data_IF_484608490434
#
_entry.id   IF_484608490434
#
_cell.length_a   1.000
_cell.length_b   1.000
_cell.length_c   1.000
_cell.angle_alpha   90.00
_cell.angle_beta   90.00
_cell.angle_gamma   90.00
#
_symmetry.space_group_name_H-M   'P 1'
#
loop_
_entity.id
_entity.type
_entity.pdbx_description
1 polymer ?
#
# COMPACT_ATOMS: atom_id res chain seq x y z
N UNK A 1 1.14 13.81 9.52
CA UNK A 1 2.70 14.41 9.97
C UNK A 1 2.71 12.48 10.12
N UNK A 2 2.87 11.98 10.60
CA UNK A 2 3.74 10.31 10.72
C UNK A 2 3.72 9.83 9.43
N UNK A 3 2.67 9.58 8.95
CA UNK A 3 2.38 8.52 7.24
C UNK A 3 3.36 9.29 6.27
N UNK A 4 3.80 11.06 6.26
CA UNK A 4 4.42 11.12 5.37
C UNK A 4 6.27 11.10 5.76
N UNK A 5 6.34 11.23 7.17
CA UNK A 5 7.21 11.01 7.55
C UNK A 5 7.67 9.50 7.23
N UNK A 6 7.08 9.05 7.63
CA UNK A 6 7.47 7.12 6.98
C UNK A 6 7.37 7.04 5.63
N UNK A 7 6.85 7.92 4.64
CA UNK A 7 6.98 7.52 3.34
C UNK A 7 8.69 8.63 2.63
N UNK A 8 8.78 9.64 3.40
CA UNK A 8 9.85 10.71 2.97
C UNK A 8 10.77 9.73 3.84
N UNK A 9 11.11 8.87 4.65
CA UNK A 9 12.02 7.83 5.04
C UNK A 9 12.35 6.62 4.42
N UNK A 10 11.31 6.08 4.00
CA UNK A 10 11.42 4.61 3.29
C UNK A 10 11.24 4.85 1.68
N UNK A 11 10.97 5.67 0.96
CA UNK A 11 10.38 5.87 -0.48
C UNK A 11 11.16 7.66 -1.40
N UNK A 12 11.72 8.30 -0.18
CA UNK A 12 11.64 9.41 -0.54
C UNK A 12 10.87 10.54 -1.03
N UNK A 13 9.49 10.03 -0.88
CA UNK A 13 8.34 10.65 -1.53
C UNK A 13 7.56 11.29 -0.23
N UNK A 14 6.68 12.46 -0.92
CA UNK A 14 5.30 12.63 0.11
C UNK A 14 4.81 11.64 -0.26
N UNK A 15 4.09 11.40 0.72
CA UNK A 15 2.62 10.03 -0.07
C UNK A 15 1.10 10.34 0.36
N UNK A 16 1.00 11.77 0.97
CA UNK A 16 -0.20 12.39 1.48
C UNK A 16 -0.36 13.71 0.55
N UNK A 17 0.71 13.81 -0.32
CA UNK A 17 0.68 14.89 -1.61
C UNK A 17 -0.58 14.64 -2.28
N UNK A 18 -1.34 15.67 -1.49
CA UNK A 18 -2.96 15.67 -2.90
C UNK A 18 -2.48 15.89 -4.24
N UNK A 19 -1.85 16.83 -4.31
CA UNK A 19 -1.19 17.14 -5.86
C UNK A 19 -0.42 16.13 -6.56
N UNK A 20 -0.19 14.94 -5.91
CA UNK A 20 0.65 14.08 -6.69
C UNK A 20 -0.66 12.91 -6.97
N UNK A 21 -0.74 12.56 -8.26
CA UNK A 21 -1.67 11.50 -8.09
C UNK A 21 -1.41 10.41 -7.98
N UNK A 22 0.33 9.72 -7.98
CA UNK A 22 0.54 8.74 -7.42
C UNK A 22 0.23 8.77 -5.63
N UNK A 23 0.40 9.73 -4.57
CA UNK A 23 0.81 10.08 -3.78
C UNK A 23 -1.05 9.67 -2.88
N UNK A 24 -1.85 10.18 -3.99
CA UNK A 24 -2.93 10.15 -3.69
C UNK A 24 -3.58 8.46 -3.68
N UNK A 25 -3.21 8.09 -4.84
CA UNK A 25 -3.61 6.61 -5.35
C UNK A 25 -3.24 5.70 -3.60
N UNK A 26 -1.92 6.41 -3.72
CA UNK A 26 -1.28 5.19 -2.48
C UNK A 26 -2.04 5.67 -1.09
N UNK A 27 -2.19 6.73 -0.68
CA UNK A 27 -3.02 6.95 0.09
C UNK A 27 -4.72 6.00 0.60
N UNK A 28 -5.18 6.20 -0.56
CA UNK A 28 -6.32 5.96 -1.03
C UNK A 28 -6.50 4.53 -0.79
N UNK A 29 -5.18 3.87 -1.30
CA UNK A 29 -5.31 2.20 -1.35
C UNK A 29 -5.23 1.89 0.14
N UNK A 30 -4.12 2.49 0.81
CA UNK A 30 -3.83 1.91 2.14
C UNK A 30 -5.03 2.03 3.47
N UNK A 31 -5.66 3.64 3.21
CA UNK A 31 -6.93 3.94 3.93
C UNK A 31 -8.43 2.93 3.36
N UNK A 32 -8.06 2.17 2.31
CA UNK A 32 -9.10 0.76 2.06
C UNK A 32 -8.39 0.03 2.51
N UNK A 33 -7.76 -0.24 2.62
CA UNK A 33 -6.67 -1.74 3.14
C UNK A 33 -6.82 -1.74 4.56
N UNK A 34 -6.95 -0.57 5.38
CA UNK A 34 -6.81 -0.28 6.82
C UNK A 34 -8.19 -0.63 7.28
N UNK A 35 -8.88 0.35 6.42
CA UNK A 35 -10.45 -0.46 6.80
C UNK A 35 -10.58 -1.95 6.77
N UNK A 36 -10.22 -2.79 5.98
CA UNK A 36 -10.60 -3.99 6.31
C UNK A 36 -9.56 -4.85 7.26
N UNK A 37 -8.32 -4.32 7.27
CA UNK A 37 -7.70 -4.64 8.29
C UNK A 37 -8.50 -4.33 9.96
N UNK A 38 -9.06 -3.41 10.00
CA UNK A 38 -9.70 -2.98 11.27
C UNK A 38 -11.08 -3.81 11.70
N UNK A 39 -11.62 -4.53 9.99
CA UNK A 39 -13.45 -5.20 10.23
C UNK A 39 -13.15 -6.46 10.88
N UNK A 40 -14.11 -6.60 12.32
CA UNK A 40 -14.22 -7.69 12.81
C UNK A 40 -14.92 -8.82 11.54
N UNK A 41 -13.35 -9.79 11.98
CA UNK A 41 -13.61 -11.11 11.51
C UNK A 41 -13.88 -12.51 11.96
N UNK A 42 -15.18 -13.02 11.52
CA UNK A 42 -15.55 -14.06 12.03
C UNK A 42 -14.64 -15.36 11.68
N UNK A 43 -14.15 -15.54 10.67
CA UNK A 43 -12.89 -16.48 10.72
C UNK A 43 -11.75 -15.99 11.59
N UNK A 44 -12.00 -15.44 12.01
CA UNK A 44 -10.24 -15.33 13.16
C UNK A 44 -10.78 -16.04 14.72
N UNK A 45 -12.23 -16.11 15.02
CA UNK A 45 -12.50 -16.70 16.08
C UNK A 45 -12.93 -18.14 15.41
N UNK A 46 -13.40 -18.67 14.03
CA UNK A 46 -13.55 -19.95 14.02
C UNK A 46 -12.90 -20.31 12.96
N UNK A 47 -11.64 -20.95 13.15
CA UNK A 47 -10.24 -21.21 12.05
C UNK A 47 -10.84 -22.05 11.35
N UNK A 48 -12.12 -23.28 10.69
CA UNK A 48 -12.32 -23.91 9.56
C UNK A 48 -13.53 -22.80 8.68
N UNK A 49 -13.88 -21.39 8.99
CA UNK A 49 -13.91 -20.09 7.79
C UNK A 49 -13.11 -19.43 7.21
N UNK A 50 -11.85 -19.46 7.98
CA UNK A 50 -11.09 -19.15 7.09
C UNK A 50 -10.36 -19.26 5.61
N UNK A 51 -11.20 -20.17 5.03
CA UNK A 51 -10.98 -20.44 3.58
C UNK A 51 -12.33 -19.84 2.65
N UNK A 52 -13.75 -19.96 3.30
CA UNK A 52 -14.49 -19.89 2.60
C UNK A 52 -14.37 -18.08 2.86
N UNK A 53 -13.66 -16.93 3.19
CA UNK A 53 -13.81 -15.81 3.52
C UNK A 53 -15.17 -15.29 3.43
N UNK A 54 -15.92 -15.79 4.60
CA UNK A 54 -17.45 -15.01 4.47
C UNK A 54 -17.55 -13.48 4.22
N UNK A 55 -16.82 -12.75 5.08
CA UNK A 55 -17.41 -11.58 4.64
C UNK A 55 -16.04 -10.78 3.40
N UNK A 56 -15.39 -11.52 2.80
CA UNK A 56 -14.69 -11.13 1.73
C UNK A 56 -13.57 -10.62 2.28
N UNK A 57 -13.18 -10.56 3.70
CA UNK A 57 -11.94 -9.98 4.05
C UNK A 57 -11.12 -9.52 3.68
N UNK A 58 -10.28 -11.29 3.27
CA UNK A 58 -8.65 -11.68 2.88
C UNK A 58 -8.93 -10.90 1.28
N UNK A 59 -10.17 -11.29 0.83
CA UNK A 59 -10.08 -11.01 -0.47
C UNK A 59 -9.59 -8.97 -0.46
N UNK A 60 -10.75 -8.29 -0.17
CA UNK A 60 -10.80 -7.20 -0.36
C UNK A 60 -9.31 -6.91 0.01
N UNK A 61 -8.60 -6.95 1.12
CA UNK A 61 -6.95 -6.56 1.71
C UNK A 61 -6.59 -6.69 0.74
N UNK A 62 -6.28 -8.08 0.24
CA UNK A 62 -5.22 -8.78 -1.10
C UNK A 62 -5.17 -7.65 -2.38
N UNK A 63 -6.89 -6.97 -2.78
CA UNK A 63 -6.96 -6.34 -3.55
C UNK A 63 -5.95 -4.74 -3.15
N UNK A 64 -6.85 -4.03 -2.23
CA UNK A 64 -5.97 -3.13 -2.08
C UNK A 64 -4.53 -2.73 -1.08
N UNK A 65 -4.30 -3.70 -1.17
CA UNK A 65 -2.13 -3.94 -1.07
C UNK A 65 -1.56 -3.91 -2.21
N UNK A 66 -2.60 -4.88 -3.46
CA UNK A 66 -1.49 -4.83 -4.60
C UNK A 66 -2.27 -3.64 -5.05
N UNK A 67 -3.01 -2.51 -4.82
CA UNK A 67 -3.16 -1.49 -5.52
C UNK A 67 -1.17 -0.47 -4.75
N UNK A 68 -1.31 -0.33 -3.77
CA UNK A 68 -0.01 0.09 -2.81
C UNK A 68 1.10 -0.13 -3.49
N UNK A 69 0.88 -1.93 -3.34
CA UNK A 69 2.46 -2.82 -3.81
C UNK A 69 3.36 -1.85 -5.15
N UNK A 70 1.53 -1.80 -6.20
CA UNK A 70 1.92 -1.14 -7.56
C UNK A 70 2.60 0.01 -7.22
N UNK A 71 2.13 1.14 -7.12
CA UNK A 71 2.53 2.12 -6.73
C UNK A 71 4.36 2.44 -5.81
N UNK A 72 4.34 1.68 -4.75
CA UNK A 72 5.49 1.41 -4.22
C UNK A 72 6.31 1.04 -5.19
N UNK A 73 6.50 0.26 -5.89
CA UNK A 73 6.95 -1.08 -6.81
C UNK A 73 7.42 0.73 -8.02
N UNK A 74 6.83 1.36 -8.64
CA UNK A 74 6.93 2.59 -9.06
C UNK A 74 8.01 3.32 -8.90
N UNK A 75 7.63 3.67 -7.29
CA UNK A 75 8.76 4.51 -6.73
C UNK A 75 10.41 4.08 -6.49
N UNK A 76 10.26 2.68 -6.20
CA UNK A 76 11.25 2.07 -6.27
C UNK A 76 12.28 1.84 -7.22
N UNK A 77 11.52 1.70 -8.54
CA UNK A 77 11.79 1.34 -10.06
C UNK A 77 12.84 2.99 -10.35
N UNK A 78 11.83 3.92 -10.39
CA UNK A 78 12.37 5.58 -10.50
C UNK A 78 13.53 5.17 -9.90
N UNK A 79 13.94 5.21 -8.54
CA UNK A 79 15.21 5.39 -8.04
C UNK A 79 16.31 4.37 -8.34
N UNK A 80 15.96 3.12 -9.00
CA UNK A 80 16.76 2.17 -9.40
C UNK A 80 17.45 2.78 -10.75
N UNK A 81 16.18 3.32 -11.68
CA UNK A 81 16.68 3.88 -12.40
C UNK A 81 17.98 5.35 -12.52
N UNK A 82 17.27 6.17 -11.56
CA UNK A 82 18.42 7.50 -10.98
C UNK A 82 19.57 7.00 -10.72
N UNK A 83 19.81 5.69 -10.15
CA UNK A 83 20.96 5.39 -9.62
C UNK A 83 21.98 4.69 -10.98
N UNK A 84 21.18 4.31 -11.86
CA UNK A 84 21.65 3.67 -13.31
C UNK A 84 22.08 5.07 -13.79
N UNK A 85 21.31 5.26 -14.32
CA UNK A 85 21.92 6.41 -14.91
C UNK A 85 22.78 7.31 -14.27
N UNK A 86 22.87 7.55 -13.21
CA UNK A 86 24.14 8.42 -12.53
C UNK A 86 26.10 7.27 -12.47
N UNK A 87 25.41 6.59 -12.82
CA UNK A 87 26.90 5.48 -12.59
C UNK A 87 26.95 5.49 -14.72
N UNK A 88 26.41 5.33 -15.37
CA UNK A 88 26.86 6.24 -16.56
C UNK A 88 27.13 7.18 -17.34
N UNK A 89 27.47 7.62 -16.01
CA UNK A 89 27.95 9.61 -16.30
C UNK A 89 29.53 9.51 -15.23
#
# INVERSE_FOLDING_TARGET
>A
MSFNLVGNLMLSRDLLDMQSVAGHEFFEAMNMFMQWAGKPNVADFFPFLKWLDPLGIKRNMIRYMGGCMKVVAGFVGERVHEKESRREK
#
